data_IF_236633468775
#
_entry.id   IF_236633468775
#
_cell.length_a   1.000
_cell.length_b   1.000
_cell.length_c   1.000
_cell.angle_alpha   90.00
_cell.angle_beta   90.00
_cell.angle_gamma   90.00
#
_symmetry.space_group_name_H-M   'P 1'
#
loop_
_entity.id
_entity.type
_entity.pdbx_description
1 polymer ?
#
# COMPACT_ATOMS: atom_id res chain seq x y z
N UNK A 1 61.92 19.59 7.93
CA UNK A 1 61.01 19.25 6.65
C UNK A 1 60.28 18.05 7.21
N UNK A 2 59.14 18.37 7.89
CA UNK A 2 58.31 17.61 8.76
C UNK A 2 57.52 15.84 8.31
N UNK A 3 57.77 15.18 9.20
CA UNK A 3 56.20 14.54 9.45
C UNK A 3 56.35 13.68 10.56
N UNK A 4 55.72 13.76 11.32
CA UNK A 4 55.13 13.19 12.83
C UNK A 4 53.70 12.30 12.16
N UNK A 5 53.67 11.05 11.98
CA UNK A 5 52.54 10.07 11.85
C UNK A 5 52.04 10.05 13.48
N UNK A 6 50.98 10.67 13.53
CA UNK A 6 49.95 10.53 14.90
C UNK A 6 49.03 9.61 14.65
N UNK A 7 49.42 8.91 15.78
CA UNK A 7 48.44 7.57 16.30
C UNK A 7 47.04 7.44 16.02
N UNK A 8 46.61 6.39 15.63
CA UNK A 8 45.34 6.12 15.36
C UNK A 8 44.14 6.16 15.98
N UNK A 9 43.67 7.06 16.75
CA UNK A 9 42.62 7.33 17.43
C UNK A 9 41.36 6.87 17.35
N UNK A 10 41.29 5.45 17.67
CA UNK A 10 40.13 4.65 17.05
C UNK A 10 38.86 5.61 18.00
N UNK A 11 38.00 5.82 17.12
CA UNK A 11 36.77 6.20 17.06
C UNK A 11 35.62 5.01 17.92
N UNK A 12 35.52 5.00 18.96
CA UNK A 12 34.42 4.18 19.41
C UNK A 12 33.52 4.87 19.65
N UNK A 13 32.71 4.37 18.83
CA UNK A 13 30.93 5.23 18.92
C UNK A 13 30.59 5.14 20.35
N UNK A 14 30.06 5.77 20.73
CA UNK A 14 29.36 5.51 22.35
C UNK A 14 28.35 4.88 21.80
N UNK A 15 28.07 3.52 21.77
CA UNK A 15 27.06 2.94 21.67
C UNK A 15 25.94 2.95 23.28
N UNK A 16 24.99 2.91 23.23
CA UNK A 16 23.86 3.54 23.83
C UNK A 16 24.37 2.44 24.92
N UNK A 17 24.25 2.59 26.41
CA UNK A 17 24.38 1.17 27.69
C UNK A 17 23.29 -0.09 27.13
N UNK A 18 21.88 1.18 26.78
CA UNK A 18 20.92 0.38 26.82
C UNK A 18 20.71 -1.22 25.33
N UNK A 19 21.55 -1.25 24.90
CA UNK A 19 22.03 -1.87 24.22
C UNK A 19 23.03 -3.29 24.56
N UNK A 20 23.68 -2.79 25.46
CA UNK A 20 24.78 -3.48 26.59
C UNK A 20 24.27 -4.06 28.04
N UNK A 21 22.93 -3.51 28.05
CA UNK A 21 22.42 -4.24 29.31
C UNK A 21 22.08 -5.33 29.44
N UNK A 22 22.62 -6.71 29.82
CA UNK A 22 22.57 -7.92 29.91
C UNK A 22 21.24 -7.73 30.91
N UNK A 23 20.12 -6.64 31.20
CA UNK A 23 19.00 -7.00 32.50
C UNK A 23 17.95 -8.12 31.04
N UNK A 24 17.69 -8.73 32.06
CA UNK A 24 16.59 -9.77 31.41
C UNK A 24 15.42 -8.94 31.08
N UNK A 25 15.32 -8.62 30.09
CA UNK A 25 13.81 -8.10 29.06
C UNK A 25 12.53 -8.66 30.08
N UNK A 26 12.14 -7.29 31.03
CA UNK A 26 11.18 -7.63 32.02
C UNK A 26 10.33 -8.46 31.42
N UNK A 27 10.11 -9.75 31.86
CA UNK A 27 8.68 -10.34 31.25
C UNK A 27 7.33 -9.33 31.60
N UNK A 28 6.74 -8.46 30.33
CA UNK A 28 6.06 -7.65 30.51
C UNK A 28 4.57 -8.83 30.65
N UNK A 29 4.52 -8.88 32.51
CA UNK A 29 2.96 -9.26 32.53
C UNK A 29 1.85 -9.08 32.23
N UNK A 30 1.56 -9.36 30.91
CA UNK A 30 0.21 -8.20 29.90
C UNK A 30 -0.73 -9.54 30.79
N UNK A 31 -1.95 -8.79 31.56
CA UNK A 31 -3.24 -8.80 32.16
C UNK A 31 -4.02 -9.88 31.35
N UNK A 32 -4.81 -11.23 31.45
CA UNK A 32 -5.38 -11.86 30.68
C UNK A 32 -6.54 -11.26 29.95
N UNK A 33 -6.84 -10.29 30.44
CA UNK A 33 -7.84 -9.58 29.63
C UNK A 33 -6.97 -8.72 28.18
N UNK A 34 -6.14 -8.41 28.44
CA UNK A 34 -5.53 -7.96 27.39
C UNK A 34 -4.61 -8.71 26.80
N UNK A 35 -4.41 -10.21 26.85
CA UNK A 35 -4.14 -11.65 25.89
C UNK A 35 -5.35 -11.77 25.00
N UNK A 36 -6.74 -11.61 26.02
CA UNK A 36 -7.79 -12.29 25.27
C UNK A 36 -8.02 -10.87 23.95
N UNK A 37 -7.74 -9.59 24.58
CA UNK A 37 -8.34 -8.70 23.38
C UNK A 37 -7.20 -8.58 22.13
N UNK A 38 -6.11 -8.78 22.11
CA UNK A 38 -4.54 -9.02 21.45
C UNK A 38 -5.32 -10.55 20.61
N UNK A 39 -5.29 -11.40 21.16
CA UNK A 39 -5.78 -12.79 20.33
C UNK A 39 -7.00 -12.60 19.80
N UNK A 40 -8.04 -11.76 20.05
CA UNK A 40 -9.14 -11.39 19.01
C UNK A 40 -8.87 -10.69 17.95
N UNK A 41 -7.82 -9.23 18.24
CA UNK A 41 -7.23 -8.29 17.58
C UNK A 41 -6.84 -9.16 16.37
N UNK A 42 -5.75 -9.82 16.98
CA UNK A 42 -5.15 -10.55 15.58
C UNK A 42 -5.69 -11.72 14.82
N UNK A 43 -7.10 -12.77 15.36
CA UNK A 43 -7.27 -13.23 14.66
C UNK A 43 -8.57 -12.57 13.52
N UNK A 44 -9.06 -11.39 14.11
CA UNK A 44 -10.02 -10.22 13.17
C UNK A 44 -8.73 -10.05 12.42
N UNK A 45 -7.46 -9.29 12.23
CA UNK A 45 -6.51 -9.37 11.05
C UNK A 45 -6.72 -9.73 10.51
N UNK A 46 -6.29 -11.41 10.54
CA UNK A 46 -5.75 -12.65 10.36
C UNK A 46 -7.30 -12.95 9.34
N UNK A 47 -8.19 -12.62 9.53
CA UNK A 47 -9.71 -12.98 9.15
C UNK A 47 -9.71 -11.43 7.63
N UNK A 48 -9.19 -10.85 8.20
CA UNK A 48 -9.94 -9.67 7.34
C UNK A 48 -8.60 -9.79 6.24
N UNK A 49 -7.22 -10.28 6.62
CA UNK A 49 -6.22 -9.70 5.37
C UNK A 49 -6.04 -11.45 4.33
N UNK A 50 -6.82 -12.07 5.11
CA UNK A 50 -6.85 -13.91 4.11
C UNK A 50 -7.51 -13.49 3.02
N UNK A 51 -8.94 -12.52 3.69
CA UNK A 51 -9.94 -12.46 2.65
C UNK A 51 -10.20 -11.39 1.70
N UNK A 52 -8.67 -10.89 1.91
CA UNK A 52 -8.49 -9.29 1.21
C UNK A 52 -10.23 -8.51 1.38
N UNK A 53 -10.72 -8.39 2.61
CA UNK A 53 -11.83 -7.38 2.82
C UNK A 53 -11.66 -6.08 2.31
N UNK A 54 -10.44 -5.53 3.32
CA UNK A 54 -10.08 -4.18 2.92
C UNK A 54 -10.05 -3.69 2.08
N UNK A 55 -9.19 -4.23 0.91
CA UNK A 55 -9.06 -4.24 -0.71
C UNK A 55 -10.69 -4.31 -1.56
N UNK A 56 -11.49 -4.91 -1.20
CA UNK A 56 -12.75 -5.43 -1.73
C UNK A 56 -13.36 -4.53 -0.96
N UNK A 57 -13.99 -3.68 -0.25
CA UNK A 57 -13.89 -2.50 0.58
C UNK A 57 -14.00 -1.25 -0.13
N UNK A 58 -12.60 -1.09 -0.35
CA UNK A 58 -11.63 -0.31 -0.84
C UNK A 58 -12.31 0.42 -2.67
N UNK A 59 -12.45 -1.31 -2.88
CA UNK A 59 -12.79 -1.25 -4.48
C UNK A 59 -14.17 -1.08 -4.78
N UNK A 60 -15.22 -1.47 -3.36
CA UNK A 60 -16.66 -1.05 -4.17
C UNK A 60 -16.75 0.46 -4.14
N UNK A 61 -16.22 0.98 -2.72
CA UNK A 61 -16.44 2.24 -2.54
C UNK A 61 -15.85 3.44 -3.30
N UNK A 62 -15.01 3.24 -4.02
CA UNK A 62 -14.02 3.96 -5.25
C UNK A 62 -15.11 3.78 -6.62
N UNK A 63 -16.20 2.64 -6.78
CA UNK A 63 -16.67 2.34 -7.90
C UNK A 63 -18.03 3.18 -7.79
N UNK A 64 -18.35 3.53 -6.40
CA UNK A 64 -19.55 4.20 -5.81
C UNK A 64 -19.47 5.51 -6.01
N UNK A 65 -18.27 5.69 -5.82
CA UNK A 65 -18.10 7.56 -5.89
C UNK A 65 -17.58 7.97 -6.91
N UNK A 66 -17.08 6.72 -8.30
CA UNK A 66 -16.72 7.09 -9.19
C UNK A 66 -17.82 7.22 -10.58
N UNK A 67 -18.86 6.25 -10.22
CA UNK A 67 -19.89 6.10 -10.58
C UNK A 67 -21.38 7.44 -10.08
N UNK A 68 -20.83 7.75 -8.80
CA UNK A 68 -22.30 8.41 -8.11
C UNK A 68 -23.80 8.02 -8.52
N UNK A 69 -23.89 6.86 -8.42
CA UNK A 69 -25.62 5.75 -8.62
C UNK A 69 -26.52 6.66 -8.19
N UNK A 70 -27.95 7.06 -8.89
CA UNK A 70 -28.79 7.63 -8.14
C UNK A 70 -29.47 6.56 -7.06
N UNK A 71 -29.01 5.04 -6.98
CA UNK A 71 -29.55 3.98 -6.70
C UNK A 71 -28.04 3.05 -6.13
N UNK A 72 -27.31 3.63 -5.07
CA UNK A 72 -26.07 2.77 -4.75
C UNK A 72 -26.18 1.76 -4.23
N UNK A 73 -27.18 1.04 -3.45
CA UNK A 73 -27.27 -0.20 -2.82
C UNK A 73 -27.11 -1.22 -4.17
N UNK A 74 -28.39 -1.14 -4.80
CA UNK A 74 -28.84 -1.96 -6.01
C UNK A 74 -27.79 -2.03 -6.70
N UNK A 75 -26.56 -0.86 -7.38
CA UNK A 75 -25.61 -0.37 -7.63
C UNK A 75 -24.34 -1.66 -7.45
N UNK A 76 -24.57 -1.65 -6.42
CA UNK A 76 -23.55 -2.18 -5.21
C UNK A 76 -23.70 -4.18 -5.32
N UNK A 77 -24.86 -4.28 -5.39
CA UNK A 77 -25.32 -5.73 -5.91
C UNK A 77 -24.93 -6.44 -6.64
N UNK A 78 -25.87 -5.56 -7.93
CA UNK A 78 -25.06 -5.81 -9.67
C UNK A 78 -23.36 -6.25 -9.68
N UNK A 79 -22.61 -4.84 -8.86
CA UNK A 79 -21.38 -5.03 -8.73
C UNK A 79 -20.90 -6.49 -8.49
N UNK A 80 -21.31 -6.77 -7.20
CA UNK A 80 -20.74 -8.14 -6.48
C UNK A 80 -21.42 -9.23 -7.39
N UNK A 81 -22.33 -9.33 -7.92
CA UNK A 81 -23.10 -10.54 -9.13
C UNK A 81 -22.00 -10.54 -9.84
N UNK A 82 -21.38 -9.41 -10.63
CA UNK A 82 -20.55 -9.15 -11.58
C UNK A 82 -19.09 -9.52 -11.53
N UNK A 83 -19.16 -9.64 -9.64
CA UNK A 83 -17.53 -9.64 -9.43
C UNK A 83 -17.83 -11.58 -9.15
N UNK A 84 -18.57 -11.72 -8.70
CA UNK A 84 -19.17 -13.30 -8.69
C UNK A 84 -19.27 -14.47 -9.98
N UNK A 85 -20.04 -13.71 -10.82
CA UNK A 85 -19.95 -13.91 -11.96
C UNK A 85 -18.31 -14.30 -13.12
N UNK A 86 -17.73 -13.11 -12.79
CA UNK A 86 -16.38 -13.27 -13.24
C UNK A 86 -15.57 -14.17 -12.34
N UNK A 87 -15.74 -14.63 -10.99
CA UNK A 87 -14.89 -15.64 -10.58
C UNK A 87 -15.50 -16.86 -10.80
N UNK A 88 -16.64 -17.49 -11.47
CA UNK A 88 -17.18 -18.34 -11.63
C UNK A 88 -16.61 -18.98 -13.41
N UNK A 89 -15.87 -17.70 -14.08
CA UNK A 89 -15.56 -17.87 -15.08
C UNK A 89 -15.97 -17.11 -16.42
N UNK A 90 -17.10 -16.38 -15.61
CA UNK A 90 -18.27 -15.85 -16.91
C UNK A 90 -18.53 -14.17 -16.93
N UNK A 91 -18.21 -13.72 -18.01
CA UNK A 91 -18.07 -12.04 -17.90
C UNK A 91 -16.73 -12.09 -17.97
N UNK A 92 -16.90 -10.23 -17.94
CA UNK A 92 -15.49 -9.50 -17.48
C UNK A 92 -15.45 -8.99 -16.68
N UNK A 93 -14.10 -8.90 -15.93
CA UNK A 93 -13.37 -8.42 -14.92
C UNK A 93 -14.29 -6.79 -14.53
N UNK A 94 -14.97 -6.78 -13.23
CA UNK A 94 -15.14 -5.24 -12.93
C UNK A 94 -14.28 -4.62 -12.54
N UNK A 95 -13.37 -3.99 -13.80
CA UNK A 95 -12.31 -3.12 -13.52
C UNK A 95 -12.64 -1.70 -13.20
N UNK A 96 -11.45 -1.02 -11.61
CA UNK A 96 -11.75 0.29 -11.66
C UNK A 96 -11.81 1.22 -13.14
N UNK A 97 -10.70 1.10 -13.67
CA UNK A 97 -10.01 1.85 -14.77
C UNK A 97 -10.81 1.43 -15.99
N UNK A 98 -11.23 1.64 -17.32
CA UNK A 98 -12.04 1.63 -18.00
C UNK A 98 -10.85 2.34 -19.18
N UNK A 99 -10.76 1.97 -19.98
CA UNK A 99 -10.09 1.79 -21.61
C UNK A 99 -10.14 3.22 -21.51
N UNK A 100 -11.19 4.09 -21.36
CA UNK A 100 -11.01 5.88 -21.61
C UNK A 100 -10.26 6.48 -20.70
N UNK A 101 -10.09 5.79 -19.71
CA UNK A 101 -9.26 6.11 -18.34
C UNK A 101 -8.08 5.82 -18.63
N UNK A 102 -7.53 4.82 -18.67
CA UNK A 102 -6.18 4.41 -19.65
C UNK A 102 -5.40 5.43 -20.38
N UNK A 103 -6.35 5.63 -21.44
CA UNK A 103 -6.61 6.25 -22.54
C UNK A 103 -6.00 8.08 -22.43
N UNK A 104 -6.71 8.15 -21.08
CA UNK A 104 -6.71 9.53 -20.94
C UNK A 104 -4.85 9.45 -20.12
N UNK A 105 -4.62 8.85 -19.39
CA UNK A 105 -3.72 8.53 -18.24
C UNK A 105 -2.26 8.55 -19.38
N UNK A 106 -2.56 8.17 -20.67
CA UNK A 106 -1.89 7.86 -22.32
C UNK A 106 -1.61 9.29 -22.59
N UNK A 107 -2.66 9.46 -23.03
CA UNK A 107 -2.51 10.69 -23.50
C UNK A 107 -2.04 11.89 -22.81
N UNK A 108 -2.10 11.90 -21.44
CA UNK A 108 -1.27 12.77 -20.29
C UNK A 108 0.11 13.22 -20.43
N UNK A 109 0.47 11.71 -20.92
CA UNK A 109 2.34 11.67 -21.37
C UNK A 109 2.50 11.98 -22.21
N UNK A 110 1.65 11.74 -23.38
CA UNK A 110 1.89 11.22 -24.90
C UNK A 110 0.65 12.38 -25.73
N UNK A 111 0.63 13.65 -25.23
CA UNK A 111 -0.60 13.97 -26.09
C UNK A 111 -0.65 14.15 -27.67
N UNK A 112 0.46 14.01 -28.19
CA UNK A 112 0.88 14.10 -29.58
C UNK A 112 0.45 12.70 -30.64
N UNK A 113 0.23 11.59 -29.18
CA UNK A 113 -0.03 10.29 -29.76
C UNK A 113 0.94 9.36 -30.61
N UNK A 114 2.41 9.85 -30.16
CA UNK A 114 3.39 9.76 -31.11
C UNK A 114 3.94 7.96 -30.64
N UNK A 115 3.26 7.50 -29.62
CA UNK A 115 3.95 6.02 -29.25
C UNK A 115 4.78 5.90 -28.42
N UNK A 116 5.58 7.13 -28.34
CA UNK A 116 6.90 7.20 -27.14
C UNK A 116 6.82 8.26 -26.32
N UNK A 117 7.99 8.03 -25.51
CA UNK A 117 7.98 9.47 -24.50
C UNK A 117 9.59 9.67 -24.68
N UNK A 118 9.76 10.80 -24.73
CA UNK A 118 11.26 11.52 -24.45
C UNK A 118 11.92 11.66 -23.24
N UNK A 119 12.86 11.22 -22.60
CA UNK A 119 13.49 10.94 -21.51
C UNK A 119 13.34 12.24 -20.90
N UNK A 120 13.01 13.46 -21.20
CA UNK A 120 12.41 14.97 -20.73
C UNK A 120 11.26 14.32 -19.96
N UNK A 121 10.25 13.86 -20.81
CA UNK A 121 8.66 13.80 -20.37
C UNK A 121 8.52 12.09 -19.15
N UNK A 122 9.62 11.44 -19.42
CA UNK A 122 9.51 10.49 -17.87
C UNK A 122 10.28 11.32 -16.87
N UNK A 123 11.15 12.29 -17.09
CA UNK A 123 11.54 12.64 -15.57
C UNK A 123 10.74 13.49 -14.98
N UNK A 124 10.21 14.43 -16.09
CA UNK A 124 8.79 15.15 -15.68
C UNK A 124 8.07 14.44 -14.98
N UNK A 125 7.29 13.50 -15.17
CA UNK A 125 6.14 12.31 -14.67
C UNK A 125 6.81 11.69 -13.53
N UNK A 126 8.06 11.48 -13.20
CA UNK A 126 8.31 11.12 -12.02
C UNK A 126 9.01 12.04 -10.95
N UNK A 127 9.07 12.78 -10.91
CA UNK A 127 10.01 14.01 -10.53
C UNK A 127 8.94 15.30 -9.57
N UNK A 128 7.78 15.00 -10.29
CA UNK A 128 6.47 16.08 -9.94
C UNK A 128 5.29 15.54 -9.37
N UNK A 129 5.51 13.86 -8.96
CA UNK A 129 4.79 13.09 -8.16
C UNK A 129 4.95 13.36 -6.87
N UNK A 130 3.70 13.70 -5.90
CA UNK A 130 3.76 13.74 -4.63
C UNK A 130 4.00 12.73 -3.66
N UNK A 131 5.04 11.87 -4.06
CA UNK A 131 5.70 11.11 -3.27
C UNK A 131 6.88 11.28 -3.16
#
# INVERSE_FOLDING_TARGET
MSDNVADDSSSQIPLCKCILSEEPSQEVHIPEYKQRMLSLVSRTEEYLRERRIPELIRFLLVKIIAASPSDPVNYLVNLIEQCMLYRSGYGKPPVLYEERHLKAIIKSFDPGDRGWLTAGQFRRAHIDGPY
#
